data_IF_834700588522
#
_entry.id   IF_834700588522
#
_cell.length_a   1.000
_cell.length_b   1.000
_cell.length_c   1.000
_cell.angle_alpha   90.00
_cell.angle_beta   90.00
_cell.angle_gamma   90.00
#
_symmetry.space_group_name_H-M   'P 1'
#
loop_
_entity.id
_entity.type
_entity.pdbx_description
1 polymer ?
#
# COMPACT_ATOMS: atom_id res chain seq x y z
N UNK A 1 52.27 37.24 -25.50
CA UNK A 1 50.77 36.35 -25.60
C UNK A 1 50.79 35.74 -25.70
N UNK A 2 50.44 34.94 -24.21
CA UNK A 2 50.20 32.96 -23.82
C UNK A 2 49.00 32.93 -23.80
N UNK A 3 48.44 32.31 -24.58
CA UNK A 3 46.75 31.41 -24.48
C UNK A 3 46.95 30.71 -22.99
N UNK A 4 45.71 31.13 -22.23
CA UNK A 4 45.12 30.66 -21.38
C UNK A 4 44.87 29.04 -21.78
N UNK A 5 44.64 28.35 -21.47
CA UNK A 5 44.09 26.81 -21.66
C UNK A 5 43.46 26.51 -20.35
N UNK A 6 42.25 26.78 -20.54
CA UNK A 6 40.57 26.41 -19.41
C UNK A 6 40.93 24.89 -19.53
N UNK A 7 41.24 24.10 -18.89
CA UNK A 7 40.76 22.80 -18.37
C UNK A 7 39.44 22.92 -17.60
N UNK A 8 38.63 22.73 -18.14
CA UNK A 8 37.19 22.42 -17.66
C UNK A 8 36.88 20.86 -17.57
N UNK A 9 37.20 20.96 -16.13
CA UNK A 9 37.20 19.25 -15.36
C UNK A 9 35.24 18.90 -15.62
N UNK A 10 34.82 18.19 -16.20
CA UNK A 10 33.65 17.55 -16.32
C UNK A 10 33.43 16.81 -15.24
N UNK A 11 33.13 17.12 -13.85
CA UNK A 11 32.95 15.86 -13.26
C UNK A 11 32.24 15.05 -13.38
N UNK A 12 32.41 13.89 -14.26
CA UNK A 12 31.00 12.70 -13.89
C UNK A 12 30.74 12.25 -12.76
N UNK A 13 29.79 12.28 -12.25
CA UNK A 13 29.09 11.92 -11.21
C UNK A 13 28.75 10.70 -11.89
N UNK A 14 29.27 9.40 -11.82
CA UNK A 14 28.82 7.87 -11.82
C UNK A 14 27.91 7.83 -10.79
N UNK A 15 26.82 8.19 -10.51
CA UNK A 15 25.48 7.26 -10.37
C UNK A 15 25.98 5.96 -10.19
N UNK A 16 26.47 5.47 -8.87
CA UNK A 16 26.00 3.92 -9.22
C UNK A 16 24.80 3.45 -8.90
N UNK A 17 23.92 3.06 -9.62
CA UNK A 17 22.97 2.65 -9.96
C UNK A 17 22.45 1.46 -9.26
N UNK A 18 23.21 1.05 -7.94
CA UNK A 18 23.27 0.06 -7.20
C UNK A 18 21.59 -0.97 -7.28
N UNK A 19 21.63 -1.86 -7.85
CA UNK A 19 20.56 -2.96 -7.72
C UNK A 19 19.75 -2.90 -6.48
N UNK A 20 18.65 -2.51 -6.00
CA UNK A 20 18.08 -2.48 -4.95
C UNK A 20 17.31 -4.11 -4.66
N UNK A 21 17.75 -5.02 -4.15
CA UNK A 21 17.05 -6.11 -3.78
C UNK A 21 18.04 -7.19 -4.42
N UNK A 22 17.26 -8.41 -4.68
CA UNK A 22 16.14 -8.95 -3.88
C UNK A 22 15.83 -9.18 -2.15
N UNK A 23 14.99 -9.09 -1.90
CA UNK A 23 14.82 -8.83 -0.58
C UNK A 23 14.24 -10.20 -0.10
N UNK A 24 14.55 -10.27 1.26
CA UNK A 24 14.78 -11.80 2.28
C UNK A 24 13.55 -11.15 3.12
N UNK A 25 13.37 -10.02 3.12
CA UNK A 25 12.49 -9.57 4.67
C UNK A 25 11.37 -8.50 3.58
N UNK A 26 10.31 -8.50 3.94
CA UNK A 26 8.83 -7.74 4.07
C UNK A 26 8.81 -7.63 4.98
N UNK A 27 8.53 -6.33 5.83
CA UNK A 27 8.28 -5.75 7.49
C UNK A 27 6.93 -4.75 6.57
N UNK A 28 5.97 -5.02 6.55
CA UNK A 28 4.61 -4.54 6.35
C UNK A 28 3.59 -3.88 7.41
N UNK A 29 3.21 -2.72 7.39
CA UNK A 29 2.45 -1.74 7.81
C UNK A 29 0.87 -1.13 6.67
N UNK A 30 -0.19 -0.63 7.78
CA UNK A 30 -1.09 -0.01 7.02
C UNK A 30 -2.09 -0.81 7.70
N UNK A 31 -3.38 -0.71 6.87
CA UNK A 31 -4.37 -1.16 6.92
C UNK A 31 -5.17 -2.53 6.96
N UNK A 32 -6.69 -2.56 6.66
CA UNK A 32 -7.40 -3.94 6.27
C UNK A 32 -6.69 -4.28 4.84
N UNK A 33 -6.20 -3.39 3.46
CA UNK A 33 -5.57 -3.64 2.80
C UNK A 33 -4.01 -4.84 2.90
N UNK A 34 -3.68 -5.02 4.14
CA UNK A 34 -2.58 -5.43 4.11
C UNK A 34 -2.26 -6.40 5.23
N UNK A 35 -3.55 -5.87 6.73
CA UNK A 35 -3.30 -6.82 7.84
C UNK A 35 -4.10 -8.36 7.66
N UNK A 36 -2.83 -9.32 7.95
CA UNK A 36 -3.26 -11.05 7.62
C UNK A 36 -3.48 -11.60 9.00
N UNK A 37 -3.50 -11.06 10.18
CA UNK A 37 -4.17 -11.00 11.14
C UNK A 37 -5.77 -11.32 11.52
N UNK A 38 -6.22 -9.63 11.14
CA UNK A 38 -7.49 -9.77 10.89
C UNK A 38 -8.12 -9.68 9.49
N UNK A 39 -7.94 -11.05 8.62
CA UNK A 39 -9.07 -10.52 7.24
C UNK A 39 -10.66 -10.47 7.02
N UNK A 40 -10.81 -9.61 6.66
CA UNK A 40 -12.01 -8.73 6.96
C UNK A 40 -13.21 -9.42 6.09
N UNK A 41 -12.69 -10.49 5.03
CA UNK A 41 -13.04 -10.78 4.45
C UNK A 41 -13.02 -12.46 3.87
N UNK A 42 -11.91 -13.55 5.14
CA UNK A 42 -11.81 -14.38 5.11
C UNK A 42 -10.67 -14.91 4.28
N UNK A 43 -9.84 -14.02 2.95
CA UNK A 43 -9.18 -14.59 1.89
C UNK A 43 -7.32 -14.25 2.40
N UNK A 44 -6.45 -14.00 1.97
CA UNK A 44 -5.55 -14.07 1.43
C UNK A 44 -4.93 -12.43 1.55
N UNK A 45 -4.09 -11.79 2.02
CA UNK A 45 -3.75 -10.72 2.09
C UNK A 45 -2.37 -10.41 1.01
N UNK A 46 -2.43 -9.13 0.66
CA UNK A 46 -1.26 -8.83 -1.05
C UNK A 46 0.00 -9.93 0.01
N UNK A 47 0.90 -9.46 1.72
CA UNK A 47 2.17 -9.59 1.85
C UNK A 47 2.09 -11.29 1.83
N UNK A 48 1.02 -12.06 1.95
CA UNK A 48 1.30 -13.68 2.25
C UNK A 48 1.25 -13.99 0.48
N UNK A 49 0.30 -13.44 -0.27
CA UNK A 49 0.99 -13.89 -1.55
C UNK A 49 2.50 -13.33 -1.87
N UNK A 50 3.28 -12.34 -1.39
CA UNK A 50 4.48 -12.65 -1.64
C UNK A 50 5.15 -13.66 -1.28
N UNK A 51 5.07 -13.91 -0.06
CA UNK A 51 5.73 -15.23 0.10
C UNK A 51 5.64 -16.39 -0.50
N UNK A 52 3.91 -16.72 -1.10
CA UNK A 52 3.87 -17.77 -1.74
C UNK A 52 3.68 -17.85 -2.69
N UNK A 53 4.20 -16.75 -3.98
CA UNK A 53 4.88 -16.18 -5.06
C UNK A 53 6.71 -16.46 -4.94
N UNK A 54 7.10 -16.16 -4.40
CA UNK A 54 8.64 -16.24 -3.93
C UNK A 54 9.06 -17.47 -3.66
N UNK A 55 7.81 -18.78 -3.05
CA UNK A 55 8.22 -19.94 -2.53
C UNK A 55 8.77 -20.05 -1.26
N UNK A 56 8.56 -19.00 -0.41
CA UNK A 56 9.15 -18.78 0.66
C UNK A 56 10.75 -18.12 0.82
N UNK A 57 10.75 -17.86 -0.07
CA UNK A 57 12.18 -17.00 -0.38
C UNK A 57 12.08 -15.40 0.85
N UNK A 58 10.75 -15.14 0.38
CA UNK A 58 10.85 -13.57 1.31
C UNK A 58 9.86 -14.07 2.37
N UNK A 59 10.58 -13.64 3.83
CA UNK A 59 9.67 -13.76 5.05
C UNK A 59 9.04 -12.67 5.11
N UNK A 60 7.63 -12.70 5.63
CA UNK A 60 6.94 -11.22 6.00
C UNK A 60 6.56 -11.28 7.43
N UNK A 61 6.52 -10.00 7.95
CA UNK A 61 6.32 -9.74 8.89
C UNK A 61 5.24 -8.50 8.94
N UNK A 62 3.60 -8.67 9.23
CA UNK A 62 2.97 -7.66 9.34
C UNK A 62 3.02 -7.12 10.35
N UNK A 63 2.76 -5.97 10.63
CA UNK A 63 2.31 -5.01 11.39
C UNK A 63 0.88 -4.37 11.51
N UNK A 64 0.26 -4.74 9.99
CA UNK A 64 -0.98 -4.16 9.41
C UNK A 64 -2.02 -4.25 10.60
N UNK A 65 -2.75 -3.25 10.64
CA UNK A 65 -4.54 -3.56 11.38
C UNK A 65 -5.52 -3.12 10.82
N UNK A 66 -6.38 -3.51 10.50
CA UNK A 66 -7.75 -3.42 9.96
C UNK A 66 -8.65 -2.04 10.55
N UNK A 67 -8.46 -1.57 9.81
CA UNK A 67 -9.08 -0.17 10.15
C UNK A 67 -8.20 1.08 10.94
N UNK A 68 -6.64 0.31 10.42
CA UNK A 68 -5.92 2.29 10.80
C UNK A 68 -6.10 2.85 10.64
N UNK A 69 -5.21 3.92 10.65
CA UNK A 69 -5.08 4.71 10.10
C UNK A 69 -3.52 5.15 10.27
N UNK A 70 -2.70 6.32 9.65
CA UNK A 70 -1.81 6.47 9.52
C UNK A 70 -1.22 7.22 11.23
N UNK A 71 -1.84 7.78 11.89
CA UNK A 71 -2.23 8.54 13.29
C UNK A 71 -3.35 8.97 13.68
N UNK A 72 -4.16 8.01 15.02
CA UNK A 72 -4.79 8.78 15.53
C UNK A 72 -4.95 9.85 16.31
N UNK A 73 -4.05 10.69 16.25
CA UNK A 73 -3.57 11.72 17.24
C UNK A 73 -4.58 13.51 15.11
N UNK A 74 -4.46 12.44 13.83
CA UNK A 74 -4.93 13.32 13.11
C UNK A 74 -6.16 12.60 12.40
N UNK A 75 -6.78 12.02 12.69
CA UNK A 75 -8.00 11.06 12.26
C UNK A 75 -8.31 9.98 13.08
N UNK A 76 -8.76 10.56 14.78
CA UNK A 76 -9.09 9.74 15.39
C UNK A 76 -10.01 8.29 14.80
N UNK A 77 -9.48 7.18 15.48
CA UNK A 77 -10.02 5.48 15.27
C UNK A 77 -10.05 5.03 16.68
N UNK A 78 -10.68 4.41 16.65
CA UNK A 78 -10.67 2.87 17.87
C UNK A 78 -9.57 1.93 17.55
N UNK A 79 -9.10 2.10 16.30
CA UNK A 79 -8.59 1.04 15.39
C UNK A 79 -6.87 1.08 15.85
N UNK A 80 -5.75 0.22 16.05
CA UNK A 80 -4.49 0.11 16.23
C UNK A 80 -4.23 1.38 14.68
N UNK A 81 -3.43 2.65 14.97
CA UNK A 81 -3.10 3.46 13.99
C UNK A 81 -1.36 3.39 13.71
N UNK A 82 -0.58 3.46 12.96
CA UNK A 82 0.73 3.35 12.46
C UNK A 82 1.60 3.43 13.68
N UNK A 83 1.53 4.97 13.87
CA UNK A 83 2.16 5.43 14.33
C UNK A 83 2.11 5.08 15.57
N UNK A 84 0.90 5.42 16.59
CA UNK A 84 0.88 5.48 18.41
C UNK A 84 0.77 3.52 18.35
N UNK A 85 0.97 2.85 17.66
CA UNK A 85 0.16 1.41 17.99
C UNK A 85 1.06 0.38 17.04
N UNK A 86 1.26 0.48 15.59
CA UNK A 86 1.72 -0.60 14.94
C UNK A 86 3.59 -0.37 15.12
N UNK A 87 3.73 0.84 15.06
CA UNK A 87 5.20 1.27 15.35
C UNK A 87 6.16 0.79 16.53
N UNK A 88 5.21 0.47 17.47
CA UNK A 88 5.66 0.46 18.81
C UNK A 88 5.20 -1.20 19.12
N UNK A 89 4.72 -1.87 18.07
CA UNK A 89 4.48 -3.24 18.09
C UNK A 89 5.35 -3.74 17.80
N UNK A 90 6.16 -3.16 16.76
CA UNK A 90 7.20 -3.55 15.99
C UNK A 90 8.96 -3.35 16.80
N UNK A 91 8.87 -2.11 17.59
CA UNK A 91 9.45 -2.07 18.32
C UNK A 91 9.63 -3.06 19.66
N UNK A 92 8.78 -3.23 20.07
CA UNK A 92 8.26 -4.90 21.20
C UNK A 92 9.13 -6.22 20.56
N UNK A 93 8.77 -6.08 19.03
CA UNK A 93 9.06 -7.13 18.62
C UNK A 93 10.69 -7.17 17.97
N UNK A 94 11.38 -6.16 18.04
CA UNK A 94 12.68 -5.92 17.00
C UNK A 94 13.73 -5.63 18.00
N UNK A 95 14.79 -5.88 18.07
CA UNK A 95 16.00 -6.26 18.80
C UNK A 95 16.80 -5.12 17.72
N UNK A 96 17.63 -4.29 18.33
CA UNK A 96 18.49 -3.76 18.12
C UNK A 96 19.38 -3.91 18.59
N UNK A 97 20.99 -4.58 18.25
CA UNK A 97 22.16 -4.36 18.83
C UNK A 97 23.04 -3.33 19.34
N UNK A 98 24.35 -3.12 19.87
CA UNK A 98 25.38 -2.37 19.52
C UNK A 98 26.07 -1.43 18.17
N UNK A 99 26.28 -2.80 17.56
CA UNK A 99 26.61 -2.42 16.25
C UNK A 99 25.69 -2.14 15.31
N UNK A 100 24.40 -2.29 15.91
CA UNK A 100 23.33 -1.41 14.90
C UNK A 100 21.88 -2.63 13.88
N UNK A 101 22.98 -3.78 14.38
CA UNK A 101 22.24 -4.53 13.60
C UNK A 101 20.89 -5.40 14.17
N UNK A 102 19.90 -4.90 13.34
CA UNK A 102 18.31 -5.10 13.44
C UNK A 102 17.69 -6.80 13.65
N UNK A 103 17.26 -7.16 14.39
CA UNK A 103 16.59 -8.78 14.30
C UNK A 103 14.89 -8.54 14.65
N UNK A 104 14.03 -9.54 14.58
CA UNK A 104 12.70 -9.17 14.62
C UNK A 104 12.58 -10.52 15.12
N UNK A 105 11.92 -10.87 16.46
CA UNK A 105 11.43 -12.01 17.02
C UNK A 105 10.00 -12.49 15.96
N UNK A 106 9.98 -13.88 15.75
CA UNK A 106 9.47 -14.75 15.08
C UNK A 106 8.66 -15.55 16.10
N UNK A 107 7.10 -16.14 15.79
CA UNK A 107 6.50 -17.28 16.69
C UNK A 107 6.70 -17.75 17.15
N UNK A 108 7.92 -18.41 17.31
CA UNK A 108 8.78 -19.71 17.72
C UNK A 108 9.06 -18.99 18.82
N UNK A 109 9.21 -18.02 19.02
CA UNK A 109 10.17 -17.19 20.21
C UNK A 109 11.74 -16.93 19.61
N UNK A 110 12.14 -17.29 18.60
CA UNK A 110 13.64 -17.00 17.91
C UNK A 110 13.63 -15.37 17.01
N UNK A 111 15.14 -15.17 17.16
CA UNK A 111 15.48 -13.61 16.76
C UNK A 111 16.09 -13.95 15.38
N UNK A 112 15.41 -13.29 14.43
CA UNK A 112 16.09 -13.66 13.16
C UNK A 112 16.15 -12.26 12.87
N UNK A 113 17.63 -12.07 12.07
CA UNK A 113 18.38 -10.71 11.27
C UNK A 113 17.43 -9.95 10.19
N UNK A 114 17.35 -8.95 10.27
CA UNK A 114 16.82 -8.02 9.35
C UNK A 114 17.63 -6.82 8.89
N UNK A 115 18.86 -7.75 7.69
CA UNK A 115 19.62 -7.15 7.39
C UNK A 115 19.30 -5.93 6.35
N UNK A 116 19.79 -4.51 6.55
CA UNK A 116 18.79 -3.19 5.91
C UNK A 116 18.79 -3.45 4.60
N UNK A 117 19.70 -4.12 3.92
CA UNK A 117 20.04 -4.30 2.34
C UNK A 117 19.02 -5.60 2.23
N UNK A 118 18.53 -6.19 2.65
CA UNK A 118 17.43 -7.65 1.95
C UNK A 118 16.25 -7.04 2.96
N UNK A 119 15.88 -5.83 3.72
CA UNK A 119 14.77 -5.50 4.25
C UNK A 119 14.28 -4.27 3.38
N UNK A 120 12.85 -4.80 3.06
CA UNK A 120 11.54 -3.56 2.21
C UNK A 120 10.56 -3.43 3.51
N UNK A 121 10.85 -2.47 3.59
CA UNK A 121 9.61 -1.88 4.79
C UNK A 121 8.36 -1.60 3.61
N UNK A 122 7.31 -1.51 4.04
CA UNK A 122 6.15 -1.13 3.17
C UNK A 122 5.07 -0.75 3.78
N UNK A 123 4.18 0.27 3.18
CA UNK A 123 3.27 1.15 4.20
C UNK A 123 1.72 0.76 3.39
N UNK A 124 0.77 0.51 3.23
CA UNK A 124 -0.26 1.01 2.24
C UNK A 124 -1.10 1.27 3.58
N UNK A 125 -1.66 2.42 3.50
CA UNK A 125 -2.41 3.12 4.49
C UNK A 125 -3.12 4.85 3.49
N UNK A 126 -4.10 5.13 4.50
CA UNK A 126 -4.87 6.59 3.66
C UNK A 126 -6.25 6.46 3.38
N UNK A 127 -6.42 5.31 3.78
CA UNK A 127 -8.19 4.65 2.85
C UNK A 127 -8.71 5.27 4.32
N UNK A 128 -8.27 4.68 5.37
CA UNK A 128 -9.56 4.94 6.43
C UNK A 128 -8.85 6.33 7.09
N UNK A 129 -8.35 7.43 6.53
CA UNK A 129 -7.50 9.14 7.08
C UNK A 129 -8.76 9.30 5.96
N UNK A 130 -8.81 9.18 4.61
CA UNK A 130 -9.37 9.56 4.18
C UNK A 130 -11.17 9.79 4.15
N UNK A 131 -11.76 8.29 4.52
CA UNK A 131 -12.91 8.08 4.51
C UNK A 131 -13.48 8.61 5.42
N UNK A 132 -14.89 8.30 5.34
CA UNK A 132 -15.85 8.27 6.60
C UNK A 132 -15.26 7.93 7.97
N UNK A 133 -16.31 9.01 8.71
CA UNK A 133 -15.80 9.32 9.73
C UNK A 133 -14.35 9.84 10.28
N UNK A 134 -13.28 10.61 9.09
CA UNK A 134 -12.36 10.60 9.16
C UNK A 134 -12.74 12.66 7.98
N UNK A 135 -11.22 12.23 7.33
CA UNK A 135 -11.54 13.46 6.63
C UNK A 135 -12.55 13.96 5.67
N UNK A 136 -13.49 12.60 5.14
CA UNK A 136 -14.51 13.27 4.37
C UNK A 136 -15.50 13.76 5.01
N UNK A 137 -15.41 13.45 6.05
CA UNK A 137 -17.19 14.02 6.62
C UNK A 137 -17.38 14.58 8.28
N UNK A 138 -16.30 14.32 8.78
CA UNK A 138 -15.88 14.47 10.01
C UNK A 138 -14.08 14.89 10.13
N UNK A 139 -14.23 15.77 9.45
CA UNK A 139 -12.60 16.57 9.54
C UNK A 139 -12.23 17.09 10.93
N UNK A 140 -10.96 17.11 11.69
CA UNK A 140 -10.47 17.48 13.46
C UNK A 140 -9.94 19.21 12.99
N UNK A 141 -10.30 20.16 12.94
CA UNK A 141 -9.88 21.32 12.96
C UNK A 141 -8.17 21.44 12.98
N UNK A 142 -8.13 21.76 11.58
CA UNK A 142 -6.25 22.65 11.40
C UNK A 142 -6.30 21.23 10.40
N UNK A 143 -6.83 19.94 10.55
CA UNK A 143 -6.38 18.13 9.82
C UNK A 143 -6.60 18.31 8.44
N UNK A 144 -5.88 18.12 7.52
CA UNK A 144 -6.42 17.98 6.12
C UNK A 144 -4.82 17.17 5.47
N UNK A 145 -5.81 16.99 4.23
CA UNK A 145 -4.81 15.97 3.68
C UNK A 145 -3.37 15.70 3.49
N UNK A 146 -2.90 17.36 4.07
CA UNK A 146 -1.28 17.43 3.70
C UNK A 146 -0.85 16.51 5.04
N UNK A 147 -1.16 16.86 6.16
CA UNK A 147 -0.92 16.30 7.47
C UNK A 147 -1.24 14.50 7.74
N UNK A 148 -2.09 14.09 7.29
CA UNK A 148 -2.20 12.85 6.83
C UNK A 148 -1.08 11.83 5.98
N UNK A 149 -0.89 12.47 4.61
CA UNK A 149 -0.01 12.45 3.80
C UNK A 149 1.60 12.38 4.46
N UNK A 150 1.74 13.93 5.11
CA UNK A 150 3.35 14.09 6.01
C UNK A 150 3.52 12.69 7.46
N UNK A 151 2.25 12.44 7.19
CA UNK A 151 2.52 11.47 8.71
C UNK A 151 3.05 10.15 7.93
N UNK A 152 2.99 9.55 6.90
CA UNK A 152 3.94 8.53 6.23
C UNK A 152 5.32 8.83 6.25
N UNK A 153 5.44 9.82 6.56
CA UNK A 153 7.46 10.26 6.07
C UNK A 153 7.75 10.51 8.03
N UNK A 154 6.70 10.74 9.06
CA UNK A 154 7.31 10.46 10.21
C UNK A 154 7.32 8.97 10.27
N UNK A 155 6.27 7.46 9.67
CA UNK A 155 6.64 5.93 9.38
C UNK A 155 7.70 5.89 9.02
N UNK A 156 8.30 6.86 8.11
CA UNK A 156 9.88 6.60 7.86
C UNK A 156 10.78 6.89 8.48
N UNK A 157 10.58 7.92 9.12
CA UNK A 157 11.62 8.46 10.48
C UNK A 157 11.52 7.62 10.76
N UNK A 158 10.97 7.32 11.85
CA UNK A 158 10.76 6.60 12.59
C UNK A 158 11.45 5.19 12.54
N UNK A 159 11.34 3.94 11.08
CA UNK A 159 12.47 2.88 10.78
C UNK A 159 13.38 3.80 10.58
N UNK A 160 13.59 4.43 10.12
CA UNK A 160 14.78 5.09 9.10
C UNK A 160 16.12 5.31 10.31
N UNK A 161 15.53 5.92 11.76
CA UNK A 161 16.26 6.44 12.95
C UNK A 161 16.69 4.66 13.52
N UNK A 162 16.05 3.65 12.96
CA UNK A 162 16.27 2.19 13.70
C UNK A 162 17.11 1.23 12.39
N UNK A 163 17.59 1.99 11.26
CA UNK A 163 18.15 1.37 10.38
C UNK A 163 18.06 0.63 9.39
N UNK A 164 16.21 1.66 8.85
CA UNK A 164 15.88 0.72 7.85
C UNK A 164 16.20 1.50 6.67
N UNK A 165 16.48 0.90 5.62
CA UNK A 165 16.88 1.46 4.32
C UNK A 165 16.23 1.34 3.29
N UNK A 166 15.11 0.56 2.79
CA UNK A 166 14.14 0.36 1.63
C UNK A 166 12.65 0.61 1.88
N UNK A 167 12.58 1.17 1.43
CA UNK A 167 11.18 1.70 1.81
C UNK A 167 9.74 1.72 0.37
N UNK A 168 8.77 1.31 0.28
CA UNK A 168 7.77 0.91 -0.45
C UNK A 168 6.43 1.61 0.27
N UNK A 169 5.86 2.74 -0.28
CA UNK A 169 4.46 3.47 -0.06
C UNK A 169 3.92 3.42 -1.61
N UNK A 170 2.81 2.57 -0.96
CA UNK A 170 1.50 2.03 -1.80
C UNK A 170 0.35 3.02 -1.67
N UNK A 171 0.17 3.89 -2.94
CA UNK A 171 -0.66 4.28 -2.81
C UNK A 171 -2.03 4.63 -2.79
N UNK A 172 -2.91 5.77 -2.40
CA UNK A 172 -4.77 5.33 -2.25
C UNK A 172 -4.81 4.72 -3.90
N UNK A 173 -5.85 3.64 -3.50
CA UNK A 173 -6.78 3.41 -4.66
C UNK A 173 -7.37 4.30 -4.94
N UNK A 174 -8.60 3.90 -6.07
CA UNK A 174 -9.50 4.94 -6.78
C UNK A 174 -10.95 4.81 -5.60
N UNK A 175 -10.90 5.61 -4.61
CA UNK A 175 -11.90 5.07 -3.41
C UNK A 175 -13.30 5.68 -4.19
N UNK A 176 -13.34 6.87 -5.17
CA UNK A 176 -14.70 7.29 -5.33
C UNK A 176 -15.22 6.12 -6.41
N UNK A 177 -14.78 5.18 -6.95
CA UNK A 177 -15.04 4.26 -7.66
C UNK A 177 -15.48 2.86 -6.90
N UNK A 178 -15.90 3.27 -5.47
CA UNK A 178 -15.92 1.92 -4.91
C UNK A 178 -17.64 2.18 -4.38
N UNK A 179 -18.03 1.11 -4.11
CA UNK A 179 -19.84 1.72 -3.76
C UNK A 179 -20.12 2.38 -2.48
N UNK A 180 -19.39 2.50 -1.47
CA UNK A 180 -20.06 3.47 -0.50
C UNK A 180 -19.03 5.15 -1.18
N UNK A 181 -18.65 5.28 -1.83
CA UNK A 181 -17.89 6.64 -2.31
C UNK A 181 -18.31 6.79 -3.76
N UNK A 182 -18.95 6.34 -4.99
CA UNK A 182 -19.14 6.28 -6.01
C UNK A 182 -20.29 7.71 -6.02
N UNK A 183 -20.24 8.16 -6.94
CA UNK A 183 -21.81 8.97 -6.91
C UNK A 183 -23.34 8.13 -7.73
N UNK A 184 -22.89 6.70 -7.81
CA UNK A 184 -23.83 6.27 -8.12
C UNK A 184 -23.81 4.92 -6.92
N UNK A 185 -23.67 5.31 -5.92
CA UNK A 185 -23.38 4.54 -4.95
C UNK A 185 -24.53 3.99 -4.28
N UNK A 186 -24.36 3.17 -3.07
CA UNK A 186 -25.09 2.86 -2.26
C UNK A 186 -24.72 2.77 -0.70
N UNK A 187 -25.67 2.72 0.34
CA UNK A 187 -25.16 2.64 1.77
C UNK A 187 -24.29 1.16 1.89
N UNK A 188 -23.29 1.16 2.75
CA UNK A 188 -22.68 -0.21 2.74
C UNK A 188 -22.81 -0.96 4.54
N UNK A 189 -22.00 -1.93 4.85
CA UNK A 189 -22.37 -2.42 6.15
C UNK A 189 -21.07 -1.43 6.94
N UNK A 190 -20.22 -0.89 6.37
CA UNK A 190 -19.02 0.40 6.92
C UNK A 190 -19.61 1.98 7.25
N UNK A 191 -20.86 2.15 6.36
CA UNK A 191 -21.89 3.16 6.48
C UNK A 191 -23.12 3.14 6.16
N UNK A 192 -24.07 2.79 7.08
CA UNK A 192 -25.14 2.83 7.06
C UNK A 192 -26.34 3.89 7.19
N UNK A 193 -25.43 4.87 6.63
CA UNK A 193 -26.54 5.92 7.15
C UNK A 193 -26.42 6.39 5.37
N UNK A 194 -27.83 7.36 5.37
CA UNK A 194 -27.58 7.62 4.29
C UNK A 194 -26.93 9.30 3.75
N UNK A 195 -26.27 9.82 2.59
CA UNK A 195 -25.02 10.45 2.92
C UNK A 195 -25.45 11.36 0.96
N UNK A 196 -25.06 12.04 0.84
CA UNK A 196 -24.55 13.05 -0.81
C UNK A 196 -23.71 12.41 -1.47
N UNK A 197 -24.32 11.09 -1.96
CA UNK A 197 -23.32 10.30 -2.95
C UNK A 197 -22.46 10.92 -3.88
N UNK A 198 -22.96 12.24 -4.73
CA UNK A 198 -22.17 13.11 -5.42
C UNK A 198 -21.27 13.90 -4.82
N UNK A 199 -21.55 14.71 -3.62
CA UNK A 199 -21.06 15.09 -2.86
C UNK A 199 -19.92 14.37 -2.25
N UNK A 200 -20.06 12.96 -1.97
CA UNK A 200 -19.02 12.77 -1.24
C UNK A 200 -18.07 11.92 -2.54
N UNK A 201 -18.50 11.32 -3.24
CA UNK A 201 -17.95 11.03 -4.87
C UNK A 201 -16.76 12.34 -5.20
N UNK A 202 -17.10 13.46 -4.99
CA UNK A 202 -16.09 14.45 -5.99
C UNK A 202 -15.02 14.90 -4.55
N UNK A 203 -15.39 15.00 -3.60
CA UNK A 203 -15.05 15.32 -2.32
C UNK A 203 -13.66 13.66 -1.84
N UNK A 204 -14.36 12.08 -2.20
CA UNK A 204 -13.27 11.60 -2.20
C UNK A 204 -12.32 11.34 -3.38
N UNK A 205 -12.94 11.64 -4.51
CA UNK A 205 -11.94 11.77 -5.62
C UNK A 205 -10.62 13.26 -5.36
N UNK A 206 -10.92 14.37 -4.68
CA UNK A 206 -10.34 15.26 -4.39
C UNK A 206 -8.96 14.56 -3.02
N UNK A 207 -9.70 14.14 -2.62
CA UNK A 207 -8.83 13.48 -1.15
C UNK A 207 -7.58 12.66 -1.70
N UNK A 208 -8.05 11.87 -2.49
CA UNK A 208 -7.37 10.78 -2.97
C UNK A 208 -6.27 11.34 -3.65
N UNK A 209 -6.75 11.75 -4.99
CA UNK A 209 -5.22 11.89 -6.20
C UNK A 209 -4.50 13.47 -5.66
N UNK A 210 -5.34 14.02 -4.65
CA UNK A 210 -4.34 15.48 -3.94
C UNK A 210 -3.62 15.06 -3.06
N UNK A 211 -4.08 14.02 -2.24
CA UNK A 211 -2.84 13.01 -1.43
C UNK A 211 -1.99 12.15 -2.52
N UNK A 212 -2.15 11.12 -2.81
CA UNK A 212 -1.43 10.58 -3.78
C UNK A 212 -0.17 11.68 -4.64
N UNK A 213 -0.67 12.85 -5.21
CA UNK A 213 0.57 13.48 -5.75
C UNK A 213 1.35 13.94 -4.59
N UNK A 214 0.83 14.55 -3.25
CA UNK A 214 1.57 14.72 -2.44
C UNK A 214 2.51 13.67 -1.86
N UNK A 215 2.25 12.44 -2.24
CA UNK A 215 3.18 11.19 -1.95
C UNK A 215 4.34 10.65 -2.94
N UNK A 216 3.55 11.57 -4.18
CA UNK A 216 4.47 10.99 -5.26
C UNK A 216 5.86 12.19 -5.65
N UNK A 217 5.21 13.74 -5.27
CA UNK A 217 6.16 14.32 -4.81
C UNK A 217 7.26 14.23 -3.66
N UNK A 218 6.65 13.90 -2.69
CA UNK A 218 7.27 13.55 -1.31
C UNK A 218 8.59 12.68 -1.64
N UNK A 219 8.05 11.19 -2.11
CA UNK A 219 8.65 10.19 -2.42
C UNK A 219 10.25 10.49 -3.15
N UNK A 220 9.71 10.90 -4.27
CA UNK A 220 10.92 11.60 -5.28
C UNK A 220 11.69 12.40 -5.11
N UNK A 221 11.43 13.14 -4.34
CA UNK A 221 11.93 14.89 -4.11
C UNK A 221 12.58 15.43 -3.12
N UNK A 222 11.34 14.60 -1.90
CA UNK A 222 11.98 14.90 -0.55
C UNK A 222 12.34 13.93 0.09
N UNK A 223 12.07 12.76 0.37
CA UNK A 223 12.75 11.73 0.84
C UNK A 223 13.94 11.83 1.08
N UNK A 224 14.04 11.79 -0.11
CA UNK A 224 15.93 11.22 -0.56
C UNK A 224 16.79 12.33 -0.11
N UNK A 225 16.47 13.39 0.10
CA UNK A 225 16.88 14.47 0.96
C UNK A 225 17.19 14.58 2.66
N UNK A 226 15.79 14.00 2.65
CA UNK A 226 15.53 14.13 4.10
C UNK A 226 16.00 12.75 5.33
N UNK A 227 16.38 11.57 4.45
CA UNK A 227 16.79 10.41 4.54
C UNK A 227 18.25 9.63 3.72
N UNK A 228 19.18 10.27 4.01
CA UNK A 228 20.49 10.15 2.92
C UNK A 228 20.53 8.55 2.59
N UNK A 229 21.24 7.98 1.82
CA UNK A 229 21.01 6.44 1.92
C UNK A 229 20.25 5.61 1.93
N UNK A 230 18.44 6.32 2.04
CA UNK A 230 17.64 5.29 1.68
C UNK A 230 16.96 5.25 0.37
N UNK A 231 16.45 3.96 -0.24
CA UNK A 231 15.79 4.13 -1.43
C UNK A 231 14.40 3.86 -1.40
N UNK A 232 13.27 5.14 -2.21
CA UNK A 232 12.36 4.64 -1.76
C UNK A 232 11.45 4.47 -3.60
N UNK A 233 10.46 3.19 -3.22
CA UNK A 233 9.22 3.02 -4.28
C UNK A 233 8.20 3.70 -4.08
N UNK A 234 7.27 3.94 -4.86
CA UNK A 234 5.91 4.10 -4.71
C UNK A 234 5.21 3.27 -5.90
N UNK A 235 4.55 2.74 -5.36
CA UNK A 235 3.76 1.77 -5.74
C UNK A 235 2.53 2.07 -6.67
N UNK A 236 1.87 2.16 -7.43
CA UNK A 236 0.68 2.90 -8.01
C UNK A 236 -0.35 2.21 -7.62
N UNK A 237 -0.83 1.50 -6.94
CA UNK A 237 -2.13 1.20 -6.61
C UNK A 237 -3.46 1.56 -7.08
N UNK A 238 -3.37 2.70 -7.32
CA UNK A 238 -4.45 3.75 -7.77
C UNK A 238 -4.56 3.76 -9.37
N UNK A 239 -3.47 3.53 -10.18
CA UNK A 239 -3.67 3.39 -11.61
C UNK A 239 -3.76 1.48 -11.55
N UNK A 240 -3.43 0.91 -10.89
CA UNK A 240 -3.37 -0.67 -10.93
C UNK A 240 -5.35 -1.07 -10.81
N UNK A 241 -5.72 -0.15 -9.75
CA UNK A 241 -7.28 -0.85 -9.04
C UNK A 241 -8.42 0.18 -10.50
N UNK A 242 -7.92 1.04 -11.25
CA UNK A 242 -8.42 1.76 -11.57
C UNK A 242 -8.83 1.10 -13.24
N UNK A 243 -7.38 0.80 -13.54
CA UNK A 243 -7.20 -0.38 -14.95
C UNK A 243 -8.12 -1.71 -14.53
N UNK A 244 -8.34 -2.33 -13.29
CA UNK A 244 -8.94 -2.98 -13.20
C UNK A 244 -10.07 -2.76 -13.11
N UNK A 245 -10.61 -2.13 -12.60
CA UNK A 245 -12.22 -1.29 -12.55
C UNK A 245 -12.89 -0.96 -14.32
N UNK A 246 -12.21 -0.38 -14.81
CA UNK A 246 -12.23 -0.17 -16.45
C UNK A 246 -12.25 -1.00 -17.26
N UNK A 247 -11.23 -2.05 -16.80
CA UNK A 247 -11.06 -3.14 -18.01
C UNK A 247 -10.80 -4.24 -17.24
N UNK A 248 -11.78 -4.79 -16.68
CA UNK A 248 -12.22 -6.00 -15.72
C UNK A 248 -11.60 -7.32 -16.06
N UNK A 249 -11.54 -7.16 -17.63
CA UNK A 249 -11.27 -8.75 -18.72
C UNK A 249 -10.22 -9.01 -18.62
N UNK A 250 -9.69 -7.85 -18.12
CA UNK A 250 -8.16 -8.04 -18.52
C UNK A 250 -7.91 -9.08 -17.27
N UNK A 251 -7.95 -9.26 -16.01
CA UNK A 251 -8.11 -9.24 -14.78
C UNK A 251 -8.96 -10.35 -14.12
N UNK A 252 -10.07 -10.54 -14.77
CA UNK A 252 -11.13 -11.16 -14.28
C UNK A 252 -11.18 -12.80 -15.73
N UNK A 253 -11.08 -13.42 -15.31
CA UNK A 253 -11.53 -14.35 -15.93
C UNK A 253 -12.99 -15.16 -15.84
N UNK A 254 -13.86 -14.59 -16.77
CA UNK A 254 -15.36 -15.01 -16.28
C UNK A 254 -16.06 -14.74 -17.63
N UNK A 255 -17.10 -14.95 -18.09
CA UNK A 255 -17.89 -14.99 -19.24
C UNK A 255 -19.09 -13.44 -19.27
N UNK A 256 -18.13 -13.23 -20.24
CA UNK A 256 -17.87 -11.33 -20.70
C UNK A 256 -18.99 -11.49 -21.70
N UNK A 257 -18.96 -12.09 -22.38
CA UNK A 257 -19.66 -11.69 -23.56
C UNK A 257 -21.30 -11.48 -23.75
N UNK A 258 -22.02 -12.09 -22.74
CA UNK A 258 -23.45 -11.75 -23.17
C UNK A 258 -24.20 -11.04 -21.70
N UNK A 259 -23.71 -10.90 -21.03
CA UNK A 259 -24.31 -10.56 -19.55
C UNK A 259 -23.94 -8.86 -19.22
N UNK A 260 -23.13 -8.60 -19.84
CA UNK A 260 -22.83 -7.66 -19.26
C UNK A 260 -23.44 -6.00 -19.22
N UNK A 261 -24.20 -6.09 -20.60
CA UNK A 261 -24.63 -4.93 -20.92
C UNK A 261 -26.03 -4.57 -20.58
N UNK A 262 -26.64 -5.98 -19.79
CA UNK A 262 -28.12 -6.11 -18.79
C UNK A 262 -27.57 -5.89 -17.47
N UNK A 263 -26.44 -6.44 -16.32
CA UNK A 263 -25.91 -6.74 -15.59
C UNK A 263 -25.17 -5.55 -14.81
N UNK A 264 -24.31 -4.89 -15.80
CA UNK A 264 -23.35 -3.93 -15.69
C UNK A 264 -23.24 -3.11 -14.19
N UNK A 265 -25.13 -2.65 -14.15
CA UNK A 265 -25.39 -1.53 -13.58
C UNK A 265 -25.22 -1.71 -11.96
N UNK A 266 -26.38 -3.08 -11.69
CA UNK A 266 -26.00 -3.70 -10.31
C UNK A 266 -24.74 -4.75 -10.14
N UNK A 267 -24.28 -5.33 -11.01
CA UNK A 267 -23.08 -6.21 -10.45
C UNK A 267 -21.80 -5.91 -10.43
N UNK A 268 -21.48 -4.52 -10.94
CA UNK A 268 -20.41 -4.47 -10.87
C UNK A 268 -19.98 -4.15 -9.35
N UNK A 269 -21.07 -3.53 -8.43
CA UNK A 269 -21.18 -3.32 -7.32
C UNK A 269 -20.57 -4.43 -6.26
N UNK A 270 -21.33 -5.18 -6.61
CA UNK A 270 -21.15 -6.92 -6.03
C UNK A 270 -19.88 -7.29 -6.85
N UNK A 271 -19.08 -7.43 -7.75
CA UNK A 271 -17.84 -7.97 -8.26
C UNK A 271 -16.74 -7.17 -8.11
N UNK A 272 -16.59 -5.78 -8.11
CA UNK A 272 -15.34 -4.84 -7.57
C UNK A 272 -15.02 -5.37 -5.97
N UNK A 273 -16.41 -5.64 -5.36
CA UNK A 273 -16.26 -6.54 -3.72
C UNK A 273 -15.38 -7.93 -3.82
N UNK A 274 -16.45 -8.86 -4.97
CA UNK A 274 -15.99 -9.93 -5.23
C UNK A 274 -14.67 -10.17 -5.85
N UNK A 275 -14.16 -9.38 -6.53
CA UNK A 275 -12.86 -9.36 -7.33
C UNK A 275 -11.72 -8.78 -6.56
N UNK A 276 -11.55 -8.12 -5.24
CA UNK A 276 -11.19 -7.94 -4.09
C UNK A 276 -11.39 -9.20 -3.44
N UNK A 277 -12.28 -9.93 -3.11
CA UNK A 277 -12.75 -11.23 -2.48
C UNK A 277 -11.84 -12.42 -3.29
N UNK A 278 -11.72 -12.42 -4.89
CA UNK A 278 -11.40 -12.94 -5.42
C UNK A 278 -9.74 -13.12 -5.59
N UNK A 279 -9.26 -11.66 -5.16
CA UNK A 279 -7.84 -11.51 -4.59
C UNK A 279 -7.00 -12.87 -3.20
N UNK A 280 -8.00 -12.74 -2.19
CA UNK A 280 -8.04 -13.28 -1.04
C UNK A 280 -8.50 -14.68 -0.74
N UNK A 281 -8.51 -15.61 -2.24
CA UNK A 281 -8.66 -16.80 -2.04
C UNK A 281 -7.46 -17.69 -2.23
N UNK A 282 -7.12 -18.27 -2.22
CA UNK A 282 -5.98 -19.21 -2.54
C UNK A 282 -6.45 -20.83 -2.68
N UNK A 283 -7.60 -21.18 -2.53
CA UNK A 283 -7.39 -22.74 -2.54
C UNK A 283 -7.04 -23.65 -4.03
N UNK A 284 -6.47 -23.14 -4.87
CA UNK A 284 -6.40 -23.66 -5.83
C UNK A 284 -4.72 -23.11 -6.60
N UNK A 285 -4.17 -23.87 -7.01
CA UNK A 285 -3.00 -23.76 -8.06
C UNK A 285 -4.02 -24.26 -9.23
N UNK A 286 -4.74 -22.94 -9.79
CA UNK A 286 -5.91 -23.67 -11.10
C UNK A 286 -7.16 -22.90 -10.99
N UNK A 287 -7.62 -22.75 -12.08
CA UNK A 287 -9.06 -21.99 -12.46
C UNK A 287 -9.87 -22.28 -11.26
N UNK A 288 -10.58 -21.91 -10.30
CA UNK A 288 -11.81 -21.95 -9.68
C UNK A 288 -12.71 -21.20 -10.35
N UNK A 289 -13.49 -21.67 -9.97
CA UNK A 289 -15.23 -20.98 -10.71
C UNK A 289 -15.99 -21.02 -9.42
N UNK A 290 -16.18 -20.03 -9.22
CA UNK A 290 -17.49 -19.41 -8.03
C UNK A 290 -18.50 -18.48 -8.68
N UNK A 291 -19.66 -18.96 -8.62
CA UNK A 291 -20.73 -18.67 -9.52
C UNK A 291 -20.49 -18.31 -10.80
N UNK A 292 -20.11 -19.00 -11.23
CA UNK A 292 -19.21 -19.41 -12.97
C UNK A 292 -18.33 -18.86 -13.40
N UNK A 293 -17.69 -17.34 -12.61
CA UNK A 293 -16.48 -16.89 -12.94
C UNK A 293 -15.39 -17.67 -12.81
N UNK A 294 -14.38 -17.48 -13.81
CA UNK A 294 -12.78 -17.98 -13.76
C UNK A 294 -11.97 -16.74 -13.66
N UNK A 295 -10.92 -16.75 -12.88
CA UNK A 295 -10.27 -15.78 -11.97
C UNK A 295 -8.72 -16.35 -12.56
N UNK A 296 -8.35 -15.30 -13.39
CA UNK A 296 -6.59 -15.16 -13.80
C UNK A 296 -5.70 -14.92 -13.11
N UNK A 297 -4.08 -15.32 -12.54
CA UNK A 297 -3.10 -15.33 -11.96
C UNK A 297 -3.15 -13.77 -12.38
N UNK A 298 -3.15 -12.31 -11.64
CA UNK A 298 -2.55 -11.16 -11.59
C UNK A 298 -1.03 -11.24 -11.10
N UNK A 299 -0.59 -12.18 -11.92
CA UNK A 299 1.42 -12.54 -11.62
C UNK A 299 2.52 -11.45 -12.36
N UNK A 300 1.46 -11.25 -13.42
CA UNK A 300 2.66 -10.21 -14.43
C UNK A 300 3.07 -8.75 -13.97
N UNK A 301 1.85 -7.92 -12.81
CA UNK A 301 2.69 -7.00 -12.41
C UNK A 301 3.85 -7.37 -11.32
N UNK A 302 3.22 -8.27 -10.40
CA UNK A 302 4.44 -8.72 -9.33
C UNK A 302 5.83 -9.31 -9.79
N UNK A 303 5.29 -10.24 -10.50
CA UNK A 303 7.10 -11.22 -11.17
C UNK A 303 7.94 -10.01 -11.83
N UNK A 304 6.77 -8.78 -12.75
CA UNK A 304 7.75 -7.94 -13.31
C UNK A 304 8.19 -6.67 -12.46
N UNK A 305 7.91 -6.51 -11.87
CA UNK A 305 8.34 -5.44 -10.23
C UNK A 305 9.40 -6.12 -9.55
N UNK A 306 9.59 -7.84 -9.35
CA UNK A 306 10.36 -8.31 -8.49
C UNK A 306 11.72 -8.54 -9.77
N UNK A 307 11.32 -8.68 -11.07
CA UNK A 307 12.25 -8.33 -11.74
C UNK A 307 13.25 -7.27 -12.76
N UNK A 308 12.53 -6.09 -12.08
CA UNK A 308 12.74 -4.93 -12.47
C UNK A 308 13.90 -4.61 -10.97
N UNK A 309 15.19 -5.53 -11.30
CA UNK A 309 16.27 -5.00 -10.56
C UNK A 309 17.33 -5.22 -11.36
#
# INVERSE_FOLDING_TARGET
MIPAILATFSLCFATSCSAVGPFKHLVAFGDSYTDNVQVSNGGIPWPDYVNIYSEGAVSIHDFARAGGVCSNLLTPRVWPSVLESQIPRYDLDTLIKEDGSTYILIPNGTYLPLPSQDTLYSIWIGTNDVGADALLNKPREGISIVNTTACVFDWVKALYDKGARNFLIQNMIPLQLTPMYSATGYTTKYWPLPHNQTEWSILMSELVQSGNELWAVKTKYIAPLQFPGAVFGLFDSYGLFKDMYYNPASYLAGLLTLLTTLLFNASIHTKAQRGLYAWSNPTEYGIRTVGGMRYIRAIRPLKSWLAMS
#
